data_IF_524982486618
#
_entry.id   IF_524982486618
#
_cell.length_a   1.000
_cell.length_b   1.000
_cell.length_c   1.000
_cell.angle_alpha   90.00
_cell.angle_beta   90.00
_cell.angle_gamma   90.00
#
_symmetry.space_group_name_H-M   'P 1'
#
loop_
_entity.id
_entity.type
_entity.pdbx_description
1 polymer ?
#
# COMPACT_ATOMS: atom_id res chain seq x y z
N UNK A 1 -10.46 -35.80 -16.14
CA UNK A 1 -9.38 -36.13 -16.66
C UNK A 1 -7.98 -35.52 -15.77
N UNK A 2 -6.68 -35.86 -14.91
CA UNK A 2 -5.89 -35.56 -14.58
C UNK A 2 -5.14 -34.77 -15.29
N UNK A 3 -4.58 -33.88 -15.36
CA UNK A 3 -3.73 -32.95 -15.93
C UNK A 3 -2.36 -33.48 -15.85
N UNK A 4 -1.42 -34.47 -16.79
CA UNK A 4 -0.60 -34.62 -16.57
C UNK A 4 0.56 -33.70 -15.74
N UNK A 5 1.68 -34.48 -14.86
CA UNK A 5 2.17 -33.55 -13.90
C UNK A 5 3.14 -33.21 -14.73
N UNK A 6 3.46 -31.71 -14.67
CA UNK A 6 4.42 -31.00 -15.28
C UNK A 6 5.97 -31.82 -15.37
N UNK A 7 6.73 -31.64 -15.90
CA UNK A 7 8.09 -32.10 -15.82
C UNK A 7 9.02 -31.45 -14.77
N UNK A 8 9.05 -30.02 -14.61
CA UNK A 8 9.73 -29.47 -13.62
C UNK A 8 9.09 -29.71 -12.32
N UNK A 9 8.11 -30.91 -12.26
CA UNK A 9 8.24 -31.41 -10.64
C UNK A 9 8.87 -32.58 -10.47
N UNK A 10 9.83 -32.79 -9.46
CA UNK A 10 10.53 -33.60 -8.99
C UNK A 10 9.87 -34.91 -9.68
N UNK A 11 10.34 -35.86 -9.52
CA UNK A 11 9.85 -37.60 -9.73
C UNK A 11 9.16 -37.83 -8.82
N UNK A 12 7.77 -38.38 -8.64
CA UNK A 12 6.92 -38.69 -7.35
C UNK A 12 6.04 -37.31 -6.59
N UNK A 13 6.52 -36.64 -7.40
CA UNK A 13 6.00 -34.45 -6.81
C UNK A 13 4.60 -34.57 -7.97
N UNK A 14 3.50 -33.52 -7.13
CA UNK A 14 3.04 -33.07 -7.96
C UNK A 14 2.80 -31.91 -7.30
N UNK A 15 1.29 -30.81 -7.34
CA UNK A 15 0.84 -29.64 -6.74
C UNK A 15 0.98 -29.40 -5.78
N UNK A 16 0.24 -30.65 -4.66
CA UNK A 16 -0.35 -30.58 -3.69
C UNK A 16 0.66 -31.37 -3.02
N UNK A 17 1.69 -31.88 -3.08
CA UNK A 17 2.74 -32.63 -2.41
C UNK A 17 3.68 -31.45 -2.15
N UNK A 18 3.77 -30.68 -3.55
CA UNK A 18 4.53 -29.47 -3.23
C UNK A 18 4.48 -28.40 -1.96
N UNK A 19 3.05 -28.01 -2.19
CA UNK A 19 2.67 -26.93 -1.63
C UNK A 19 2.41 -27.40 0.65
N UNK A 20 2.32 -28.75 0.44
CA UNK A 20 2.53 -29.11 1.83
C UNK A 20 4.23 -29.99 1.90
N UNK A 21 4.95 -29.34 1.07
CA UNK A 21 6.19 -29.67 1.31
C UNK A 21 6.98 -29.21 2.61
N UNK A 22 6.81 -27.95 2.30
CA UNK A 22 7.19 -26.97 3.89
C UNK A 22 6.85 -27.08 5.46
N UNK A 23 5.36 -27.80 5.21
CA UNK A 23 4.57 -28.32 6.43
C UNK A 23 5.41 -30.09 6.88
N UNK A 24 5.95 -30.67 5.88
CA UNK A 24 6.51 -32.00 6.03
C UNK A 24 7.48 -31.69 6.38
N UNK A 25 8.85 -30.64 5.97
CA UNK A 25 10.16 -31.06 5.58
C UNK A 25 10.57 -31.74 4.95
N UNK A 26 9.64 -31.80 3.93
CA UNK A 26 10.29 -32.84 2.79
C UNK A 26 10.85 -31.79 1.84
N UNK A 27 10.82 -30.45 2.23
CA UNK A 27 10.91 -29.34 1.00
C UNK A 27 12.57 -29.33 0.63
N UNK A 28 13.15 -29.84 2.08
CA UNK A 28 14.55 -30.09 2.46
C UNK A 28 15.39 -31.10 2.31
N UNK A 29 14.51 -32.25 1.79
CA UNK A 29 15.30 -33.32 0.97
C UNK A 29 15.59 -33.27 -0.62
N UNK A 30 14.90 -31.96 -0.95
CA UNK A 30 15.24 -31.61 -2.61
C UNK A 30 16.49 -30.75 -2.43
N UNK A 31 17.53 -31.28 -3.57
CA UNK A 31 18.69 -30.89 -3.99
C UNK A 31 18.17 -29.16 -4.74
N UNK A 32 19.32 -28.79 -4.24
CA UNK A 32 19.18 -27.16 -5.41
C UNK A 32 19.29 -26.94 -6.56
N UNK A 33 19.93 -27.99 -7.01
CA UNK A 33 19.03 -28.39 -8.22
C UNK A 33 17.75 -28.87 -9.11
N UNK A 34 17.11 -29.12 -7.81
CA UNK A 34 16.02 -30.25 -8.24
C UNK A 34 15.07 -28.66 -7.97
N UNK A 35 15.58 -27.57 -6.41
CA UNK A 35 14.75 -26.63 -6.48
C UNK A 35 14.84 -25.59 -7.46
N UNK A 36 16.10 -25.64 -7.92
CA UNK A 36 16.25 -24.29 -9.52
C UNK A 36 15.69 -25.17 -10.54
N UNK A 37 15.30 -26.49 -10.56
CA UNK A 37 14.42 -26.66 -12.07
C UNK A 37 13.01 -26.31 -11.82
N UNK A 38 12.62 -26.87 -10.19
CA UNK A 38 11.00 -26.62 -9.99
C UNK A 38 10.64 -25.10 -10.34
N UNK A 39 11.52 -24.04 -10.28
CA UNK A 39 11.18 -22.56 -9.53
C UNK A 39 11.33 -22.14 -11.51
N UNK A 40 12.81 -22.52 -11.69
CA UNK A 40 12.45 -22.03 -13.46
C UNK A 40 11.45 -22.68 -14.24
N UNK A 41 10.87 -23.69 -13.89
CA UNK A 41 9.69 -24.42 -14.88
C UNK A 41 8.52 -23.92 -14.56
N UNK A 42 8.26 -23.59 -12.91
CA UNK A 42 6.86 -23.16 -13.03
C UNK A 42 6.91 -21.37 -13.31
N UNK A 43 8.02 -20.96 -13.03
CA UNK A 43 7.65 -19.46 -13.36
C UNK A 43 7.57 -19.37 -15.20
N UNK A 44 8.56 -20.31 -15.57
CA UNK A 44 7.75 -20.15 -17.27
C UNK A 44 6.72 -20.64 -17.50
N UNK A 45 5.86 -21.85 -16.95
CA UNK A 45 4.53 -21.80 -17.12
C UNK A 45 3.76 -21.28 -16.97
N UNK A 46 3.34 -20.30 -15.02
CA UNK A 46 2.53 -20.04 -15.22
C UNK A 46 2.50 -18.57 -14.59
N UNK A 47 4.16 -18.05 -14.87
CA UNK A 47 4.67 -16.40 -15.47
C UNK A 47 4.67 -15.92 -13.89
N UNK A 48 5.36 -15.00 -13.20
CA UNK A 48 5.75 -14.57 -12.13
C UNK A 48 4.40 -14.56 -11.19
N UNK A 49 3.55 -13.66 -11.41
CA UNK A 49 2.43 -13.57 -10.72
C UNK A 49 1.71 -15.06 -10.27
N UNK A 50 1.61 -15.90 -11.63
CA UNK A 50 1.20 -17.01 -10.68
C UNK A 50 2.42 -18.21 -9.72
N UNK A 51 3.31 -17.83 -10.06
CA UNK A 51 4.57 -18.54 -9.27
C UNK A 51 4.63 -17.62 -7.69
N UNK A 52 4.59 -16.31 -7.42
CA UNK A 52 4.39 -15.82 -6.45
C UNK A 52 3.11 -16.17 -5.71
N UNK A 53 1.97 -16.55 -6.55
CA UNK A 53 0.74 -16.84 -5.73
C UNK A 53 0.94 -18.35 -5.20
N UNK A 54 1.16 -19.18 -5.92
CA UNK A 54 2.13 -20.58 -5.52
C UNK A 54 2.73 -20.71 -4.16
N UNK A 55 3.73 -19.74 -4.24
CA UNK A 55 4.65 -19.83 -2.91
C UNK A 55 3.99 -19.49 -1.81
N UNK A 56 2.66 -17.71 -2.11
CA UNK A 56 2.16 -17.70 -1.12
C UNK A 56 0.91 -18.69 -0.45
N UNK A 57 0.86 -19.37 -1.16
CA UNK A 57 -0.63 -20.28 -1.03
C UNK A 57 0.40 -21.43 0.20
N UNK A 58 1.68 -22.04 -0.25
CA UNK A 58 2.40 -22.76 0.62
C UNK A 58 2.92 -22.29 1.75
N UNK A 59 3.13 -20.93 1.68
CA UNK A 59 3.51 -20.57 3.16
C UNK A 59 2.07 -20.06 4.33
N UNK A 60 0.89 -19.66 3.30
CA UNK A 60 -0.43 -19.87 4.14
C UNK A 60 -0.78 -21.71 5.27
N UNK A 61 -0.83 -22.30 3.96
CA UNK A 61 -0.63 -23.81 3.87
C UNK A 61 -0.08 -23.60 5.64
N UNK A 62 1.24 -23.49 5.66
CA UNK A 62 2.56 -23.44 6.65
C UNK A 62 1.95 -23.05 7.82
N UNK A 63 1.35 -21.72 7.78
CA UNK A 63 1.18 -20.81 9.26
C UNK A 63 -0.45 -21.51 9.99
N UNK A 64 -1.34 -21.84 8.94
CA UNK A 64 -2.07 -22.74 9.18
C UNK A 64 -2.12 -23.77 9.78
N UNK A 65 -1.16 -24.64 9.19
CA UNK A 65 -1.67 -25.82 9.83
C UNK A 65 -1.06 -26.12 11.83
N UNK A 66 -2.14 -27.06 12.18
CA UNK A 66 -2.25 -27.49 13.83
C UNK A 66 -1.08 -28.07 14.34
N UNK A 67 -0.22 -26.90 15.56
CA UNK A 67 0.96 -27.47 16.10
C UNK A 67 1.98 -26.67 15.36
N UNK A 68 1.71 -25.83 14.86
CA UNK A 68 2.89 -24.53 14.15
C UNK A 68 2.46 -23.11 14.76
N UNK A 69 2.10 -23.10 15.99
CA UNK A 69 1.69 -22.24 16.65
C UNK A 69 2.96 -20.75 16.48
N UNK A 70 3.80 -21.48 16.51
CA UNK A 70 5.21 -20.62 16.73
C UNK A 70 5.47 -19.87 15.09
N UNK A 71 4.78 -20.78 13.97
CA UNK A 71 4.89 -19.88 12.75
C UNK A 71 3.56 -18.67 12.76
N UNK A 72 1.77 -19.05 13.58
CA UNK A 72 1.16 -18.06 13.90
C UNK A 72 1.34 -17.25 14.74
N UNK A 73 2.66 -17.11 15.29
CA UNK A 73 3.14 -15.65 15.88
C UNK A 73 3.47 -14.32 14.67
N UNK A 74 2.41 -13.56 14.41
CA UNK A 74 2.05 -12.43 13.67
C UNK A 74 2.99 -11.60 14.39
N UNK A 75 4.01 -11.42 13.94
CA UNK A 75 5.32 -10.81 14.37
C UNK A 75 4.61 -9.36 14.33
N UNK A 76 4.38 -9.02 15.81
CA UNK A 76 3.66 -7.53 15.87
C UNK A 76 3.91 -6.49 14.82
N UNK A 77 2.95 -6.16 13.87
CA UNK A 77 2.89 -5.10 12.73
C UNK A 77 3.67 -4.02 13.37
N UNK A 78 4.74 -3.49 12.92
CA UNK A 78 5.59 -2.15 13.26
C UNK A 78 4.42 -1.05 13.73
N UNK A 79 3.08 -0.84 12.69
CA UNK A 79 2.20 0.24 12.94
C UNK A 79 1.36 -0.39 14.20
N UNK A 80 1.22 -1.44 14.22
CA UNK A 80 0.70 -1.60 15.83
C UNK A 80 0.89 -0.96 16.96
N UNK A 81 2.08 -0.88 17.67
CA UNK A 81 2.92 0.04 18.62
C UNK A 81 2.20 0.99 18.36
N UNK A 82 2.09 1.62 17.29
CA UNK A 82 2.16 3.45 17.05
C UNK A 82 0.98 3.60 17.01
N UNK A 83 -0.09 2.98 16.43
CA UNK A 83 -1.75 3.04 16.79
C UNK A 83 -2.30 2.46 17.35
N UNK A 84 -1.96 1.73 18.24
CA UNK A 84 -2.37 1.41 19.56
C UNK A 84 -2.47 2.41 20.94
N UNK A 85 -1.37 3.54 20.54
CA UNK A 85 -1.58 4.42 21.53
C UNK A 85 -3.10 5.97 21.87
N UNK A 86 -3.15 5.71 20.59
CA UNK A 86 -4.19 6.89 20.73
C UNK A 86 -5.09 6.80 19.23
N UNK A 87 -6.29 7.67 19.58
CA UNK A 87 -7.16 7.90 18.03
C UNK A 87 -5.94 8.28 16.83
N UNK A 88 -6.28 7.58 16.03
CA UNK A 88 -5.45 7.97 14.58
C UNK A 88 -6.00 7.65 13.45
N UNK A 89 -5.51 8.45 12.09
CA UNK A 89 -6.23 8.38 10.99
C UNK A 89 -5.30 9.77 9.98
N UNK A 90 -6.59 10.39 9.48
CA UNK A 90 -6.18 11.55 8.50
C UNK A 90 -7.03 12.78 8.69
N UNK A 91 -6.85 13.86 8.24
CA UNK A 91 -7.78 14.60 7.51
C UNK A 91 -7.91 14.78 5.85
N UNK A 92 -9.43 14.26 5.65
CA UNK A 92 -9.53 14.38 4.63
C UNK A 92 -9.99 14.94 4.01
N UNK A 93 -10.06 15.95 2.90
CA UNK A 93 -10.49 17.11 1.95
C UNK A 93 -10.79 16.32 0.89
N UNK A 94 -12.33 16.62 0.80
CA UNK A 94 -12.91 16.77 -0.57
C UNK A 94 -12.63 17.99 -1.70
N UNK A 95 -12.34 17.70 -2.74
CA UNK A 95 -12.50 18.92 -3.96
C UNK A 95 -14.18 18.72 -3.63
N UNK A 96 -14.03 20.24 -4.20
CA UNK A 96 -15.59 20.82 -4.57
C UNK A 96 -16.16 20.75 -6.01
N UNK A 97 -14.99 19.77 -6.79
CA UNK A 97 -15.67 19.26 -8.30
C UNK A 97 -16.30 18.01 -7.89
N UNK A 98 -16.07 17.64 -6.63
CA UNK A 98 -17.24 16.47 -6.93
C UNK A 98 -18.46 16.76 -5.95
N UNK A 99 -19.47 16.89 -7.04
CA UNK A 99 -21.00 17.22 -6.90
C UNK A 99 -21.66 16.14 -6.64
N UNK A 100 -21.49 15.15 -7.34
CA UNK A 100 -22.54 14.02 -7.06
C UNK A 100 -22.42 12.98 -5.51
N UNK A 101 -23.25 13.10 -4.81
CA UNK A 101 -23.10 12.80 -3.29
C UNK A 101 -23.13 11.04 -3.25
N UNK A 102 -24.47 10.98 -4.07
CA UNK A 102 -23.84 8.94 -4.19
C UNK A 102 -22.77 8.72 -4.34
N UNK A 103 -21.92 9.18 -5.24
CA UNK A 103 -20.66 8.56 -5.80
C UNK A 103 -19.66 9.16 -4.52
N UNK A 104 -19.61 9.97 -4.04
CA UNK A 104 -19.05 10.31 -2.77
C UNK A 104 -19.32 9.80 -1.18
N UNK A 105 -20.55 9.14 -1.52
CA UNK A 105 -21.32 8.57 -0.39
C UNK A 105 -20.07 6.86 -0.65
N UNK A 106 -20.44 5.93 -1.77
CA UNK A 106 -19.94 4.73 -2.33
C UNK A 106 -17.90 5.17 -2.62
N UNK A 107 -17.67 6.21 -2.35
CA UNK A 107 -15.88 6.61 -2.42
C UNK A 107 -15.25 6.26 -0.83
N UNK A 108 -16.25 6.70 0.02
CA UNK A 108 -16.21 6.70 1.67
C UNK A 108 -16.23 5.38 1.96
N UNK A 109 -17.16 4.50 1.80
CA UNK A 109 -17.13 3.36 2.13
C UNK A 109 -15.85 2.72 1.33
N UNK A 110 -15.82 3.03 -0.20
CA UNK A 110 -14.58 1.77 -0.51
C UNK A 110 -13.39 2.27 0.06
N UNK A 111 -13.18 3.42 -0.25
CA UNK A 111 -11.58 3.59 0.84
C UNK A 111 -11.65 2.94 2.07
N UNK A 112 -12.85 3.25 2.96
CA UNK A 112 -12.44 2.23 4.32
C UNK A 112 -12.39 1.09 3.69
N UNK A 113 -12.74 0.23 2.88
CA UNK A 113 -13.53 -1.14 2.63
C UNK A 113 -11.51 -1.17 2.20
N UNK A 114 -10.73 -0.59 1.19
CA UNK A 114 -9.68 -0.59 0.93
C UNK A 114 -8.27 -0.88 2.12
N UNK A 115 -8.87 0.00 3.11
CA UNK A 115 -7.75 0.53 3.98
C UNK A 115 -7.99 -0.95 5.20
N UNK A 116 -9.28 -1.25 5.19
CA UNK A 116 -9.80 -2.52 6.16
C UNK A 116 -8.89 -3.54 5.66
N UNK A 117 -9.09 -3.84 4.38
CA UNK A 117 -8.50 -5.25 3.94
C UNK A 117 -6.96 -5.33 3.53
N UNK A 118 -6.20 -4.02 3.72
CA UNK A 118 -4.60 -4.17 4.32
C UNK A 118 -4.52 -4.64 5.46
N UNK A 119 -5.61 -5.15 6.57
CA UNK A 119 -5.16 -5.05 8.10
C UNK A 119 -6.15 -7.06 8.22
N UNK A 120 -6.30 -6.94 7.34
CA UNK A 120 -7.00 -8.72 7.34
C UNK A 120 -5.87 -9.72 7.34
N UNK A 121 -4.35 -9.44 6.48
CA UNK A 121 -3.85 -10.42 7.15
C UNK A 121 -3.20 -10.27 8.80
N UNK A 122 -3.37 -9.36 9.49
CA UNK A 122 -3.27 -9.61 10.84
C UNK A 122 -4.36 -10.06 11.79
N UNK A 123 -5.68 -10.33 11.06
CA UNK A 123 -6.87 -10.88 12.07
C UNK A 123 -6.29 -11.63 12.94
N UNK A 124 -6.77 -11.41 13.97
CA UNK A 124 -6.58 -12.25 15.04
C UNK A 124 -5.50 -11.19 16.18
N UNK A 125 -4.96 -10.84 15.99
CA UNK A 125 -3.88 -10.08 16.60
C UNK A 125 -4.65 -9.42 17.59
N UNK A 126 -3.84 -9.51 19.19
CA UNK A 126 -4.78 -9.52 20.35
C UNK A 126 -5.46 -7.36 20.27
N UNK A 127 -4.36 -6.96 19.43
CA UNK A 127 -4.94 -5.35 19.40
C UNK A 127 -5.04 -4.65 17.93
N UNK A 128 -5.39 -5.55 17.41
CA UNK A 128 -6.16 -5.21 16.02
C UNK A 128 -7.23 -4.47 16.13
N UNK A 129 -8.15 -5.04 17.12
CA UNK A 129 -9.63 -4.52 16.89
C UNK A 129 -9.56 -3.13 17.94
N UNK A 130 -8.65 -3.03 18.64
CA UNK A 130 -8.73 -1.41 19.31
C UNK A 130 -7.56 -0.52 18.61
N UNK A 131 -7.06 -0.68 17.52
CA UNK A 131 -6.34 -0.06 16.21
C UNK A 131 -7.56 0.22 15.78
N UNK A 132 -8.12 -0.79 15.16
CA UNK A 132 -9.08 -0.46 13.95
C UNK A 132 -10.12 0.23 14.74
N UNK A 133 -10.74 0.41 15.98
CA UNK A 133 -11.74 1.20 16.74
C UNK A 133 -11.47 2.63 16.71
N UNK A 134 -9.94 2.60 16.94
CA UNK A 134 -9.27 3.89 17.27
C UNK A 134 -8.95 4.65 15.76
N UNK A 135 -9.04 4.01 14.64
CA UNK A 135 -8.99 4.55 13.46
C UNK A 135 -10.22 6.11 13.27
N UNK A 136 -9.62 6.88 12.30
CA UNK A 136 -10.30 7.94 12.11
C UNK A 136 -9.92 8.74 11.21
N UNK A 137 -10.62 8.93 9.77
CA UNK A 137 -10.91 9.40 8.82
C UNK A 137 -11.59 11.12 8.96
N UNK A 138 -11.47 12.28 9.40
CA UNK A 138 -11.94 13.34 9.57
C UNK A 138 -11.91 14.02 7.96
N UNK A 139 -13.53 13.40 7.74
CA UNK A 139 -13.92 13.86 6.17
C UNK A 139 -14.32 15.74 6.06
N UNK A 140 -13.46 16.48 5.67
CA UNK A 140 -14.15 17.73 5.32
C UNK A 140 -14.57 18.53 4.21
N UNK A 141 -15.87 18.39 3.80
CA UNK A 141 -16.88 18.67 2.73
C UNK A 141 -16.91 19.80 2.37
N UNK A 142 -17.28 20.81 3.15
CA UNK A 142 -17.37 22.07 2.95
C UNK A 142 -16.44 23.54 2.47
N UNK A 143 -15.49 22.34 1.44
CA UNK A 143 -14.67 23.16 0.96
C UNK A 143 -15.33 24.23 -0.77
N UNK A 144 -15.24 25.63 -0.25
CA UNK A 144 -15.79 26.21 -1.51
C UNK A 144 -15.19 26.45 -2.85
N UNK A 145 -16.08 26.79 -3.76
CA UNK A 145 -15.57 26.34 -5.19
C UNK A 145 -14.85 27.33 -5.16
N UNK A 146 -13.71 27.59 -6.17
CA UNK A 146 -12.10 27.90 -5.41
C UNK A 146 -11.26 28.24 -5.36
N UNK A 147 -11.48 27.48 -3.80
CA UNK A 147 -10.66 26.69 -3.12
C UNK A 147 -10.12 25.52 -2.79
N UNK A 148 -10.16 24.89 -3.85
CA UNK A 148 -9.84 23.32 -4.55
C UNK A 148 -8.45 22.61 -5.26
N UNK A 149 -7.89 24.28 -4.87
CA UNK A 149 -6.50 24.34 -5.06
C UNK A 149 -5.44 23.57 -4.14
N UNK A 150 -4.42 22.84 -4.33
CA UNK A 150 -3.58 22.20 -3.65
C UNK A 150 -2.91 23.68 -1.89
N UNK A 151 -2.35 24.34 -2.33
CA UNK A 151 -2.24 25.70 -1.28
C UNK A 151 -3.43 26.27 -0.82
N UNK A 152 -5.02 26.04 -1.39
CA UNK A 152 -5.88 26.64 -0.34
C UNK A 152 -6.24 25.56 0.91
N UNK A 153 -5.60 24.03 0.22
CA UNK A 153 -6.24 22.54 1.25
C UNK A 153 -5.21 22.78 2.05
N UNK A 154 -3.69 22.96 1.68
CA UNK A 154 -2.69 23.14 2.55
C UNK A 154 -3.17 24.31 3.47
N UNK A 155 -3.44 25.74 3.24
CA UNK A 155 -3.50 26.71 4.55
C UNK A 155 -4.95 26.34 5.07
N UNK A 156 -6.13 25.25 4.45
CA UNK A 156 -7.55 25.19 5.35
C UNK A 156 -7.29 24.33 6.46
N UNK A 157 -6.25 23.18 6.08
CA UNK A 157 -5.55 21.93 6.85
C UNK A 157 -5.03 22.62 7.91
N UNK A 158 -3.65 23.22 7.65
CA UNK A 158 -2.99 24.96 8.87
C UNK A 158 -3.93 25.67 9.90
N UNK A 159 -4.74 25.64 9.04
CA UNK A 159 -5.86 27.10 10.11
C UNK A 159 -6.50 26.19 10.77
N UNK A 160 -6.82 25.01 10.66
CA UNK A 160 -7.73 23.59 11.27
C UNK A 160 -6.90 23.34 12.65
N UNK A 161 -7.64 23.15 13.37
CA UNK A 161 -7.35 21.95 14.78
C UNK A 161 -7.52 21.09 15.21
N UNK A 162 -6.80 19.94 14.19
CA UNK A 162 -7.21 18.47 14.24
C UNK A 162 -6.96 18.23 15.64
N UNK A 163 -8.00 17.17 15.68
CA UNK A 163 -7.42 16.02 17.10
C UNK A 163 -6.26 15.57 16.93
N UNK A 164 -5.43 15.31 17.83
CA UNK A 164 -4.19 15.43 18.23
C UNK A 164 -3.59 13.88 17.51
N UNK A 165 -4.54 12.56 17.60
CA UNK A 165 -4.38 11.75 16.32
C UNK A 165 -4.51 12.00 14.99
N UNK A 166 -4.96 13.28 14.38
CA UNK A 166 -4.86 13.18 12.93
C UNK A 166 -4.31 14.93 12.75
N UNK A 167 -3.16 15.40 13.90
CA UNK A 167 -2.68 16.60 13.59
C UNK A 167 -0.99 16.05 12.74
N UNK A 168 -0.82 15.95 11.67
CA UNK A 168 0.03 15.91 10.88
C UNK A 168 1.11 16.28 10.16
N UNK A 169 2.16 16.03 9.94
CA UNK A 169 2.81 16.85 8.43
C UNK A 169 2.13 16.91 6.82
N UNK A 170 1.03 15.90 7.02
CA UNK A 170 0.34 16.02 5.91
C UNK A 170 -1.09 15.46 6.20
N UNK A 171 -1.78 16.12 4.79
CA UNK A 171 -3.39 15.69 5.03
C UNK A 171 -3.98 15.45 4.08
N UNK A 172 -5.10 14.54 3.71
CA UNK A 172 -5.46 13.64 2.45
C UNK A 172 -6.28 14.73 1.76
N UNK A 173 -6.23 14.44 0.63
CA UNK A 173 -6.97 15.01 -0.56
C UNK A 173 -7.75 14.63 -1.66
N UNK A 174 -8.89 14.06 -2.02
CA UNK A 174 -9.44 12.99 -2.93
C UNK A 174 -10.43 14.24 -4.40
N UNK A 175 -9.80 14.28 -4.96
CA UNK A 175 -10.09 14.87 -6.40
C UNK A 175 -10.74 13.53 -7.19
N UNK A 176 -11.70 14.15 -8.34
CA UNK A 176 -12.18 13.67 -9.13
C UNK A 176 -11.55 12.26 -9.63
N UNK A 177 -10.15 12.70 -10.44
CA UNK A 177 -9.16 11.28 -10.42
C UNK A 177 -9.28 10.16 -9.34
N UNK A 178 -9.30 10.64 -8.29
CA UNK A 178 -8.52 9.68 -7.06
C UNK A 178 -10.01 9.39 -6.28
N UNK A 179 -11.01 9.94 -6.90
CA UNK A 179 -12.38 9.35 -6.52
C UNK A 179 -12.60 8.03 -7.29
N UNK A 180 -12.72 8.71 -8.56
CA UNK A 180 -12.61 7.26 -10.15
C UNK A 180 -11.88 6.10 -9.41
N UNK A 181 -9.85 6.61 -9.70
CA UNK A 181 -9.54 5.65 -9.25
C UNK A 181 -9.95 4.79 -8.09
N UNK A 182 -10.61 5.04 -7.10
CA UNK A 182 -11.03 4.39 -5.92
C UNK A 182 -11.84 3.58 -6.31
N UNK A 183 -12.96 4.23 -6.59
CA UNK A 183 -14.70 3.10 -7.34
C UNK A 183 -14.03 2.25 -7.88
N UNK A 184 -12.96 2.60 -9.07
CA UNK A 184 -12.66 1.69 -10.45
C UNK A 184 -11.82 0.46 -10.14
N UNK A 185 -10.98 0.40 -8.85
CA UNK A 185 -10.15 -0.39 -8.59
C UNK A 185 -10.81 -1.67 -7.86
N UNK A 186 -10.45 -2.95 -8.60
CA UNK A 186 -10.51 -4.09 -8.56
C UNK A 186 -10.39 -4.60 -7.22
N UNK A 187 -11.59 -5.35 -6.54
CA UNK A 187 -11.81 -5.69 -5.31
C UNK A 187 -12.07 -7.23 -5.60
N UNK A 188 -11.98 -7.91 -4.09
CA UNK A 188 -10.40 -7.62 -3.31
C UNK A 188 -9.45 -8.03 -4.48
N UNK A 189 -7.71 -7.03 -4.15
CA UNK A 189 -7.17 -7.07 -5.40
C UNK A 189 -6.68 -8.38 -5.59
N UNK A 190 -7.24 -9.27 -6.25
CA UNK A 190 -6.96 -10.43 -6.89
C UNK A 190 -5.39 -10.90 -7.57
N UNK A 191 -4.70 -9.56 -7.40
CA UNK A 191 -2.83 -8.98 -7.84
C UNK A 191 -2.19 -8.62 -6.57
N UNK A 192 -1.22 -9.13 -6.32
CA UNK A 192 -0.09 -8.43 -5.85
C UNK A 192 0.00 -7.17 -6.53
N UNK A 193 0.40 -5.91 -5.40
CA UNK A 193 0.51 -4.84 -5.94
C UNK A 193 1.18 -4.10 -7.15
N UNK A 194 2.82 -5.23 -7.33
CA UNK A 194 3.18 -5.17 -8.34
C UNK A 194 2.74 -5.25 -9.64
N UNK A 195 1.76 -5.90 -9.75
CA UNK A 195 0.99 -6.49 -11.00
C UNK A 195 -0.01 -5.90 -11.36
N UNK A 196 -0.75 -4.83 -10.55
CA UNK A 196 -1.56 -4.34 -10.84
C UNK A 196 -1.91 -3.11 -11.93
N UNK A 197 -2.31 -2.64 -12.99
CA UNK A 197 -2.27 -0.96 -13.49
C UNK A 197 -2.32 -0.61 -13.12
N UNK A 198 -3.85 0.01 -12.10
CA UNK A 198 -4.90 0.20 -11.30
C UNK A 198 -4.28 0.64 -9.98
N UNK A 199 -3.69 1.34 -9.52
CA UNK A 199 -3.80 1.40 -7.93
C UNK A 199 -4.68 2.91 -7.52
N UNK A 200 -5.76 2.38 -6.32
CA UNK A 200 -6.62 3.42 -5.54
C UNK A 200 -5.35 4.27 -5.27
N UNK A 201 -5.95 5.75 -5.58
CA UNK A 201 -4.57 6.49 -4.44
C UNK A 201 -5.85 7.65 -3.81
N UNK A 202 -5.12 9.12 -3.29
CA UNK A 202 -5.37 10.07 -3.08
C UNK A 202 -4.18 10.88 -3.14
N UNK A 203 -4.79 12.23 -3.00
CA UNK A 203 -3.26 13.22 -2.68
C UNK A 203 -3.07 13.66 -1.46
N UNK A 204 -1.52 13.03 -0.84
CA UNK A 204 -0.98 13.83 0.41
C UNK A 204 -0.57 15.20 -0.15
N UNK A 205 -0.70 15.86 0.57
CA UNK A 205 -0.70 17.48 0.96
C UNK A 205 0.47 17.86 1.98
N UNK A 206 1.18 18.15 1.81
CA UNK A 206 2.71 18.53 3.26
C UNK A 206 1.77 20.20 3.87
N UNK A 207 1.82 20.46 4.34
CA UNK A 207 1.53 21.72 5.24
C UNK A 207 2.62 22.60 5.10
N UNK A 208 3.13 22.73 4.51
CA UNK A 208 4.56 23.32 3.63
C UNK A 208 4.43 23.50 2.30
N UNK A 209 3.25 22.80 1.79
CA UNK A 209 3.10 23.00 0.51
C UNK A 209 2.76 24.76 0.54
N UNK A 210 2.26 25.59 1.03
CA UNK A 210 2.24 27.37 0.79
C UNK A 210 3.33 28.04 1.21
N UNK A 211 4.51 26.92 1.24
CA UNK A 211 5.61 28.26 1.19
C UNK A 211 6.52 28.07 0.19
N UNK A 212 6.55 27.60 -1.23
CA UNK A 212 6.58 27.28 -2.50
C UNK A 212 7.62 28.19 -2.91
N UNK A 213 7.60 29.79 -2.72
CA UNK A 213 7.60 31.01 -3.56
C UNK A 213 8.68 31.66 -1.97
N UNK A 214 10.01 31.69 -2.43
CA UNK A 214 10.51 32.69 -1.73
C UNK A 214 11.47 31.19 -0.66
N UNK A 215 12.64 31.34 -0.83
CA UNK A 215 14.30 31.46 -1.07
C UNK A 215 14.95 31.43 -2.11
N UNK A 216 15.89 32.48 -3.25
CA UNK A 216 16.96 32.30 -3.89
C UNK A 216 18.05 31.95 -2.48
N UNK A 217 18.46 30.47 -2.41
CA UNK A 217 19.84 30.23 -1.40
C UNK A 217 19.48 29.84 -0.38
N UNK A 218 19.50 28.66 -0.12
CA UNK A 218 20.09 27.87 0.76
C UNK A 218 19.82 25.93 -0.29
N UNK A 219 20.62 25.32 0.08
CA UNK A 219 20.31 23.85 -0.30
C UNK A 219 19.69 23.61 -1.75
N UNK A 220 20.57 22.87 -2.70
CA UNK A 220 19.18 22.24 -4.02
C UNK A 220 19.24 21.25 -4.13
N UNK A 221 19.02 20.52 -2.45
CA UNK A 221 18.10 19.11 -2.52
C UNK A 221 16.16 19.61 -1.94
N UNK A 222 15.83 20.05 -3.22
CA UNK A 222 14.31 20.65 -2.61
C UNK A 222 13.30 21.45 -3.72
N UNK A 223 14.33 21.90 -4.74
CA UNK A 223 13.67 23.47 -5.78
C UNK A 223 12.78 22.58 -6.01
N UNK A 224 12.10 21.27 -6.54
CA UNK A 224 11.37 21.12 -7.27
C UNK A 224 10.51 20.61 -6.55
N UNK A 225 10.86 20.32 -5.52
CA UNK A 225 9.30 19.57 -4.29
C UNK A 225 7.85 20.13 -5.03
N UNK A 226 6.87 19.72 -4.85
CA UNK A 226 5.54 20.29 -5.49
C UNK A 226 4.92 20.48 -4.50
N UNK A 227 5.04 19.97 -2.73
CA UNK A 227 4.14 20.00 -1.68
C UNK A 227 3.32 19.29 -1.73
N UNK A 228 3.15 18.46 -3.19
CA UNK A 228 1.98 16.99 -2.66
C UNK A 228 2.49 15.68 -3.31
N UNK A 229 2.28 14.95 -3.53
CA UNK A 229 2.45 13.42 -3.88
C UNK A 229 0.65 12.68 -3.97
N UNK A 230 0.73 11.99 -5.19
CA UNK A 230 0.00 10.64 -5.28
C UNK A 230 0.65 9.31 -4.08
N UNK A 231 -0.59 9.08 -3.19
CA UNK A 231 -0.41 8.00 -1.98
C UNK A 231 -1.65 6.73 -2.79
N UNK A 232 -1.06 5.79 -2.44
CA UNK A 232 -2.11 4.39 -2.18
C UNK A 232 -2.79 4.18 -1.27
N UNK A 233 -3.54 4.35 -1.37
CA UNK A 233 -4.90 4.35 -0.40
C UNK A 233 -4.20 2.76 0.89
N UNK A 234 -3.88 2.03 0.30
CA UNK A 234 -3.36 0.55 0.59
C UNK A 234 -2.27 0.74 1.18
N UNK A 235 -1.49 1.92 1.24
CA UNK A 235 -0.44 2.50 1.84
C UNK A 235 -0.46 3.79 3.00
N UNK A 236 -1.68 3.54 2.90
CA UNK A 236 -1.81 4.93 4.55
C UNK A 236 -1.71 4.28 5.98
N UNK A 237 -2.23 2.57 6.23
CA UNK A 237 -2.05 2.34 7.23
C UNK A 237 -0.39 1.66 7.60
N UNK A 238 0.09 0.84 6.78
CA UNK A 238 1.32 0.03 7.00
C UNK A 238 2.55 1.13 6.93
N UNK A 239 2.35 1.67 5.59
CA UNK A 239 3.62 2.50 5.81
C UNK A 239 3.58 4.21 6.18
N UNK A 240 2.24 4.82 5.49
CA UNK A 240 2.33 6.14 5.68
C UNK A 240 2.18 6.54 7.43
N UNK A 241 1.36 6.39 7.74
CA UNK A 241 0.61 6.68 9.31
C UNK A 241 2.20 6.49 10.28
N UNK A 242 2.86 5.26 10.48
CA UNK A 242 4.10 5.61 11.57
C UNK A 242 4.87 6.18 11.05
N UNK A 243 5.26 6.74 9.80
CA UNK A 243 6.06 7.55 9.45
C UNK A 243 5.88 8.82 9.79
N UNK A 244 4.30 9.22 9.86
CA UNK A 244 4.05 10.73 9.82
C UNK A 244 3.63 10.85 11.29
N UNK A 245 3.35 9.84 12.30
CA UNK A 245 2.87 9.60 13.70
C UNK A 245 4.32 9.64 14.53
N UNK A 246 5.66 9.24 13.99
CA UNK A 246 6.86 9.30 14.61
C UNK A 246 7.57 10.37 13.96
N UNK A 247 7.12 11.39 13.56
CA UNK A 247 8.02 12.30 12.36
C UNK A 247 9.26 11.59 11.75
N UNK A 248 9.59 10.31 11.80
CA UNK A 248 10.51 9.43 11.26
C UNK A 248 11.26 10.35 10.04
N UNK A 249 10.06 11.13 8.52
CA UNK A 249 10.73 11.11 7.89
C UNK A 249 9.69 12.23 7.46
N UNK A 250 10.36 13.37 6.62
CA UNK A 250 9.32 14.48 6.54
C UNK A 250 8.86 14.86 5.40
N UNK A 251 7.35 15.18 4.50
CA UNK A 251 6.79 14.89 3.46
C UNK A 251 7.63 15.47 2.65
N UNK A 252 8.94 15.89 2.25
CA UNK A 252 10.03 15.79 1.09
C UNK A 252 10.57 14.39 0.74
N UNK A 253 11.17 13.51 1.98
CA UNK A 253 11.48 12.33 2.01
C UNK A 253 10.94 11.33 1.40
N UNK A 254 9.27 11.26 1.66
CA UNK A 254 8.18 10.72 1.27
C UNK A 254 8.10 10.30 -0.28
N UNK A 255 7.79 11.95 -0.21
CA UNK A 255 6.82 12.28 -1.53
C UNK A 255 7.75 12.71 -2.90
N UNK A 256 9.19 13.12 -2.44
CA UNK A 256 10.11 14.15 -3.41
C UNK A 256 10.29 13.81 -4.90
N UNK A 257 10.34 12.50 -4.56
CA UNK A 257 10.78 11.35 -5.83
C UNK A 257 9.59 11.26 -6.82
N UNK A 258 8.54 11.55 -6.57
CA UNK A 258 7.10 11.13 -7.05
C UNK A 258 6.73 12.33 -7.91
N UNK A 259 6.58 11.98 -9.17
CA UNK A 259 6.69 12.96 -10.08
C UNK A 259 5.43 12.74 -11.01
N UNK A 260 4.20 13.93 -11.84
CA UNK A 260 3.43 13.48 -12.31
C UNK A 260 2.26 12.86 -11.72
N UNK A 261 2.05 12.11 -12.31
CA UNK A 261 0.76 10.68 -11.78
C UNK A 261 1.30 9.78 -11.47
N UNK A 262 2.57 9.26 -11.25
CA UNK A 262 2.97 8.23 -10.06
C UNK A 262 2.53 8.39 -8.93
N UNK A 263 2.55 7.03 -8.04
CA UNK A 263 1.93 6.84 -7.05
C UNK A 263 2.88 6.33 -5.80
N UNK A 264 2.75 6.91 -4.35
CA UNK A 264 3.68 6.20 -3.63
C UNK A 264 3.04 5.01 -3.08
N UNK A 265 4.01 4.06 -2.66
CA UNK A 265 3.26 2.90 -2.67
C UNK A 265 4.28 2.43 -1.21
N UNK A 266 5.22 2.40 -0.66
CA UNK A 266 5.72 2.21 0.30
C UNK A 266 7.06 2.91 0.71
N UNK A 267 8.04 2.92 1.98
CA UNK A 267 9.19 3.01 1.88
C UNK A 267 10.35 2.42 1.49
N UNK A 268 9.94 1.15 0.94
CA UNK A 268 11.05 0.14 0.57
C UNK A 268 10.98 0.04 -1.07
N UNK A 269 11.75 -1.07 -1.67
CA UNK A 269 12.51 -1.08 -2.82
C UNK A 269 11.12 -1.38 -3.86
N UNK A 270 9.90 -1.23 -3.09
CA UNK A 270 8.50 -0.83 -4.30
C UNK A 270 8.05 0.29 -4.48
N UNK A 271 8.82 1.47 -3.68
CA UNK A 271 7.81 2.70 -3.22
C UNK A 271 7.43 3.78 -3.82
N UNK A 272 7.28 3.20 -5.81
CA UNK A 272 6.80 4.09 -6.38
C UNK A 272 6.07 3.37 -7.50
N UNK A 273 4.60 3.01 -7.98
CA UNK A 273 3.52 2.70 -9.17
C UNK A 273 4.15 4.03 -10.27
N UNK A 274 4.45 3.66 -11.29
CA UNK A 274 4.24 4.27 -12.49
C UNK A 274 3.20 4.56 -13.47
N UNK A 275 2.65 5.37 -13.45
CA UNK A 275 1.19 5.72 -14.01
C UNK A 275 1.44 4.88 -15.34
N UNK A 276 0.78 3.97 -15.97
CA UNK A 276 0.95 3.40 -17.26
C UNK A 276 1.97 2.37 -17.21
N UNK A 277 3.02 2.51 -16.70
CA UNK A 277 3.97 1.39 -16.52
C UNK A 277 4.00 0.24 -15.83
N UNK A 278 3.22 0.37 -14.64
CA UNK A 278 3.39 -0.60 -13.60
C UNK A 278 3.97 -0.11 -12.44
N UNK A 279 5.10 -1.23 -11.93
CA UNK A 279 5.56 -1.12 -11.47
C UNK A 279 7.18 -0.64 -11.91
N UNK A 280 7.67 0.11 -10.80
CA UNK A 280 9.38 0.36 -11.62
C UNK A 280 10.21 0.55 -10.11
N UNK A 281 11.48 -0.45 -10.76
CA UNK A 281 12.67 0.11 -9.71
C UNK A 281 13.82 1.84 -10.00
N UNK A 282 13.71 2.09 -8.96
CA UNK A 282 14.51 3.03 -8.75
C UNK A 282 15.72 2.83 -8.87
N UNK A 283 16.23 1.55 -8.45
CA UNK A 283 17.87 1.36 -8.93
C UNK A 283 18.28 0.88 -10.18
N UNK A 284 17.29 0.32 -10.96
CA UNK A 284 17.84 -0.37 -12.21
C UNK A 284 17.46 0.77 -13.32
N UNK A 285 16.34 1.56 -12.92
CA UNK A 285 15.86 3.07 -13.39
C UNK A 285 15.21 2.18 -14.95
N UNK A 286 14.48 0.99 -14.34
CA UNK A 286 13.60 0.28 -15.43
C UNK A 286 12.24 -0.03 -14.43
N UNK A 287 10.99 -0.02 -15.66
CA UNK A 287 10.10 -0.56 -15.52
C UNK A 287 10.10 -1.88 -14.67
N UNK A 288 9.78 -2.60 -13.23
CA UNK A 288 10.62 -3.55 -13.02
C UNK A 288 9.55 -4.54 -13.91
N UNK A 289 9.28 -5.36 -14.61
CA UNK A 289 8.96 -6.46 -15.33
C UNK A 289 8.27 -7.67 -14.91
N UNK A 290 7.74 -7.34 -12.73
CA UNK A 290 7.67 -8.53 -12.45
C UNK A 290 8.13 -9.49 -12.31
N UNK A 291 9.23 -9.48 -12.37
CA UNK A 291 10.76 -10.31 -12.34
C UNK A 291 10.96 -11.44 -11.56
#
# INVERSE_FOLDING_TARGET
>A
MAKPTPAYYPEGWDRERMLNAALSGEINNLTDDQRGVFREGLRADIGQQGFDQFFDEMFRREADAPGNEAARVVKEPPFIETMSRDRWGFMVFKSPEIVDAARWAACKERFLQIVLDTLNPYCGHERLDECISNMSFQWVEDIRKGDGDIPSIARAYASSTPPSGLNHSLCLYVTPSSLDSILDSPQPSTAKRQYRTNIPFVIAISTQAVRQHLTEGDDTEGFHWRGFFNIAVESLVESLFPIVAEDSMTPYEIGGRVSGEDIWCDFTRWGTHKAGLGYWDMRTGQAGDGL
#
